data_IF_198074838274
#
_entry.id   IF_198074838274
#
_cell.length_a   1.000
_cell.length_b   1.000
_cell.length_c   1.000
_cell.angle_alpha   90.00
_cell.angle_beta   90.00
_cell.angle_gamma   90.00
#
_symmetry.space_group_name_H-M   'P 1'
#
loop_
_entity.id
_entity.type
_entity.pdbx_description
1 polymer ?
#
# COMPACT_ATOMS: atom_id res chain seq x y z
N UNK A 1 11.91 2.35 12.89
CA UNK A 1 11.74 2.01 14.34
C UNK A 1 10.71 2.79 14.76
N UNK A 2 11.33 4.21 14.70
CA UNK A 2 10.30 5.47 15.67
C UNK A 2 9.03 5.34 15.57
N UNK A 3 7.74 5.46 13.79
CA UNK A 3 7.08 5.35 13.82
C UNK A 3 6.12 3.88 14.51
N UNK A 4 7.14 2.58 14.76
CA UNK A 4 6.60 1.35 15.22
C UNK A 4 6.50 1.92 16.82
N UNK A 5 7.58 2.75 17.10
CA UNK A 5 7.98 2.74 18.73
C UNK A 5 6.31 3.82 18.92
N UNK A 6 6.16 4.98 18.16
CA UNK A 6 4.77 5.63 18.84
C UNK A 6 3.82 4.98 18.64
N UNK A 7 3.42 4.04 17.40
CA UNK A 7 2.26 3.83 17.04
C UNK A 7 1.69 2.09 17.97
N UNK A 8 2.78 1.65 18.53
CA UNK A 8 2.48 0.76 19.59
C UNK A 8 2.63 -0.61 18.76
N UNK A 9 2.86 -1.77 19.42
CA UNK A 9 2.96 -3.06 18.56
C UNK A 9 1.29 -3.66 17.90
N UNK A 10 -0.11 -3.07 18.97
CA UNK A 10 -1.04 -3.44 18.26
C UNK A 10 -1.38 -2.90 17.18
N UNK A 11 -0.84 -1.89 16.57
CA UNK A 11 -1.73 -1.09 15.25
C UNK A 11 -0.46 -1.59 14.10
N UNK A 12 -1.20 -2.01 13.16
CA UNK A 12 -0.65 -2.49 11.72
C UNK A 12 -0.05 -0.97 10.68
N UNK A 13 1.30 -1.19 10.81
CA UNK A 13 1.78 -0.08 9.62
C UNK A 13 1.94 -0.58 8.64
N UNK A 14 1.24 0.36 7.55
CA UNK A 14 1.50 -0.02 6.26
C UNK A 14 2.74 1.68 5.73
N UNK A 15 3.16 0.47 4.71
CA UNK A 15 4.07 1.62 3.67
C UNK A 15 3.28 2.22 2.72
N UNK A 16 3.31 3.39 2.37
CA UNK A 16 2.75 3.93 0.82
C UNK A 16 3.80 4.93 -0.07
N UNK A 17 4.94 5.30 0.69
CA UNK A 17 5.86 5.89 0.52
C UNK A 17 6.67 5.90 -0.83
N UNK A 18 6.29 4.76 -1.83
CA UNK A 18 7.20 4.60 -2.96
C UNK A 18 6.65 5.62 -4.04
N UNK A 19 5.65 6.41 -4.13
CA UNK A 19 5.28 7.66 -4.99
C UNK A 19 6.67 8.61 -4.84
N UNK A 20 7.13 8.82 -3.74
CA UNK A 20 8.38 9.79 -3.21
C UNK A 20 9.57 9.12 -3.08
N UNK A 21 9.92 7.89 -3.75
CA UNK A 21 11.11 6.78 -2.92
C UNK A 21 11.83 6.93 -4.32
N UNK A 22 12.07 8.27 -4.72
CA UNK A 22 12.40 8.37 -6.60
C UNK A 22 13.87 8.40 -6.09
N UNK A 23 14.82 7.61 -5.14
CA UNK A 23 16.20 7.62 -5.68
C UNK A 23 16.44 6.57 -6.10
N UNK A 24 16.13 6.47 -7.53
CA UNK A 24 16.94 6.28 -8.84
C UNK A 24 16.01 4.60 -8.93
N UNK A 25 16.31 3.97 -9.33
CA UNK A 25 15.33 2.61 -10.20
C UNK A 25 15.33 2.00 -9.19
N UNK A 26 15.92 1.60 -7.59
CA UNK A 26 15.67 0.80 -7.01
C UNK A 26 15.39 1.75 -5.92
N UNK A 27 15.06 2.91 -5.59
CA UNK A 27 15.10 3.82 -5.02
C UNK A 27 13.69 3.02 -3.37
N UNK A 28 12.40 2.77 -4.61
CA UNK A 28 11.25 2.21 -4.43
C UNK A 28 11.42 0.92 -3.63
N UNK A 29 12.01 -0.03 -3.96
CA UNK A 29 12.26 -1.44 -3.53
C UNK A 29 13.14 -1.48 -1.88
N UNK A 30 14.37 -0.89 -2.22
CA UNK A 30 15.09 -0.84 -0.91
C UNK A 30 14.29 0.30 -0.28
N UNK A 31 13.93 1.19 -0.37
CA UNK A 31 12.40 2.00 0.73
C UNK A 31 11.72 0.92 1.43
N UNK A 32 11.07 0.40 0.46
CA UNK A 32 10.05 -0.76 1.29
C UNK A 32 10.73 -1.80 2.13
N UNK A 33 11.65 -2.06 1.87
CA UNK A 33 12.57 -3.12 2.24
C UNK A 33 13.39 -2.88 3.53
N UNK A 34 13.65 -1.45 3.74
CA UNK A 34 14.37 -0.61 4.83
C UNK A 34 12.86 -0.51 5.85
N UNK A 35 11.80 -0.26 5.32
CA UNK A 35 10.55 0.06 6.26
C UNK A 35 9.73 -0.69 6.97
N UNK A 36 10.06 -1.89 5.97
CA UNK A 36 9.42 -3.24 6.61
C UNK A 36 10.54 -3.65 7.99
N UNK A 37 11.92 -3.96 7.82
CA UNK A 37 12.84 -3.77 9.19
C UNK A 37 12.63 -2.83 10.20
N UNK A 38 12.01 -1.61 9.87
CA UNK A 38 11.87 -0.83 10.53
C UNK A 38 10.60 -1.15 11.26
N UNK A 39 9.89 -2.17 11.18
CA UNK A 39 8.64 -2.45 12.01
C UNK A 39 7.05 -1.82 11.28
N UNK A 40 7.43 -1.83 10.14
CA UNK A 40 6.38 -1.51 9.00
C UNK A 40 6.09 -2.82 8.91
N UNK A 41 4.03 -3.48 9.00
CA UNK A 41 4.22 -4.55 8.84
C UNK A 41 3.42 -5.24 7.32
N UNK A 42 3.19 -4.23 6.33
CA UNK A 42 2.73 -4.31 5.14
C UNK A 42 3.61 -3.38 4.00
N UNK A 43 3.33 -3.46 2.72
CA UNK A 43 3.57 -2.63 1.31
C UNK A 43 2.78 -1.98 0.42
N UNK A 44 2.66 -1.10 -0.49
CA UNK A 44 1.98 -1.32 -1.49
C UNK A 44 2.99 -1.60 -2.77
N UNK A 45 3.77 -1.92 -2.18
CA UNK A 45 4.99 -2.23 -3.58
C UNK A 45 4.92 -3.35 -4.35
N UNK A 46 4.14 -3.84 -4.58
CA UNK A 46 4.07 -5.71 -5.54
C UNK A 46 5.56 -5.97 -5.71
N UNK A 47 6.67 -5.05 -6.70
CA UNK A 47 7.75 -6.03 -7.05
C UNK A 47 8.84 -5.61 -5.64
N UNK A 48 8.35 -5.52 -4.53
CA UNK A 48 8.93 -5.81 -2.87
C UNK A 48 8.41 -6.86 -2.67
N UNK A 49 7.37 -6.84 -2.75
CA UNK A 49 6.65 -8.20 -2.24
C UNK A 49 6.85 -9.44 -2.95
N UNK A 50 6.74 -9.50 -4.12
CA UNK A 50 7.71 -10.41 -5.45
C UNK A 50 9.37 -11.01 -4.58
N UNK A 51 9.70 -9.76 -4.35
CA UNK A 51 11.43 -10.19 -4.61
C UNK A 51 11.99 -10.60 -2.76
N UNK A 52 11.04 -9.68 -2.04
CA UNK A 52 11.27 -9.90 -0.27
C UNK A 52 10.10 -10.97 0.25
N UNK A 53 8.84 -11.05 -0.30
CA UNK A 53 7.88 -12.07 0.41
C UNK A 53 7.07 -11.08 1.59
N UNK A 54 7.38 -9.69 1.09
CA UNK A 54 6.75 -8.74 1.88
C UNK A 54 4.70 -8.60 1.91
N UNK A 55 4.56 -9.00 2.74
CA UNK A 55 2.82 -8.58 2.65
C UNK A 55 2.25 -7.46 2.02
N UNK A 56 1.57 -7.35 0.89
CA UNK A 56 1.06 -6.44 0.09
C UNK A 56 -0.52 -6.02 0.27
N UNK A 57 -0.38 -5.00 0.64
CA UNK A 57 -1.64 -4.06 1.19
C UNK A 57 -2.15 -2.78 0.29
N UNK A 58 -3.17 -2.47 -0.24
CA UNK A 58 -3.91 -1.73 -0.85
C UNK A 58 -4.83 -1.97 -1.81
N UNK A 59 -6.02 -0.98 -1.33
CA UNK A 59 -7.49 -1.40 -2.17
C UNK A 59 -7.34 -0.81 -3.28
N UNK A 60 -7.71 0.64 -3.33
CA UNK A 60 -8.30 1.48 -4.37
C UNK A 60 -7.42 2.81 -4.53
N UNK A 61 -7.21 3.29 -5.80
CA UNK A 61 -6.54 4.76 -5.95
C UNK A 61 -7.68 6.02 -5.98
N UNK A 62 -7.35 6.84 -5.90
CA UNK A 62 -8.36 8.39 -5.96
C UNK A 62 -8.63 8.36 -7.65
N UNK A 63 -7.86 7.61 -8.91
CA UNK A 63 -7.93 7.65 -9.98
C UNK A 63 -8.65 6.94 -10.29
N UNK A 64 -9.41 5.76 -9.74
CA UNK A 64 -10.42 5.09 -9.60
C UNK A 64 -11.92 5.62 -9.84
N UNK A 65 -11.81 6.62 -8.78
CA UNK A 65 -13.01 6.82 -8.59
C UNK A 65 -13.22 8.51 -9.57
N UNK A 66 -12.03 9.15 -9.48
CA UNK A 66 -12.02 10.34 -10.28
C UNK A 66 -12.54 9.68 -12.35
N UNK A 67 -12.29 8.30 -12.38
CA UNK A 67 -12.63 8.13 -13.59
C UNK A 67 -14.44 8.34 -14.37
N UNK A 68 -15.02 8.17 -12.77
CA UNK A 68 -16.41 7.96 -13.34
C UNK A 68 -17.08 9.49 -13.30
N UNK A 69 -17.76 9.76 -14.39
CA UNK A 69 -18.47 11.14 -14.22
C UNK A 69 -19.79 10.79 -14.12
N UNK A 70 -20.47 9.78 -13.59
CA UNK A 70 -22.14 9.83 -13.42
C UNK A 70 -21.95 8.12 -12.09
N UNK A 71 -23.22 8.45 -11.23
CA UNK A 71 -23.58 7.03 -10.67
C UNK A 71 -24.39 6.28 -11.99
N UNK A 72 -24.23 6.52 -12.74
CA UNK A 72 -25.34 5.58 -14.26
C UNK A 72 -24.16 5.22 -15.04
N UNK A 73 -22.85 5.01 -14.64
CA UNK A 73 -21.62 4.09 -15.66
C UNK A 73 -21.14 3.27 -14.63
N UNK A 74 -22.05 3.28 -13.08
CA UNK A 74 -21.57 2.22 -12.34
C UNK A 74 -22.70 0.99 -12.48
N UNK A 75 -22.88 -0.08 -13.32
CA UNK A 75 -23.13 -1.11 -13.50
C UNK A 75 -23.60 -2.13 -12.26
N UNK A 76 -22.97 -2.05 -11.51
CA UNK A 76 -22.98 -2.89 -10.19
C UNK A 76 -22.79 -2.05 -8.92
N UNK A 77 -23.54 -1.92 -8.08
CA UNK A 77 -23.76 -0.93 -6.87
C UNK A 77 -23.32 -1.56 -5.90
N UNK A 78 -23.30 -2.93 -5.92
CA UNK A 78 -23.88 -3.44 -4.19
C UNK A 78 -22.34 -4.83 -4.23
N UNK A 79 -21.30 -4.09 -3.38
CA UNK A 79 -20.35 -5.50 -3.87
C UNK A 79 -20.83 -6.48 -2.91
N UNK A 80 -21.01 -7.24 -3.82
CA UNK A 80 -21.58 -8.70 -3.11
C UNK A 80 -20.15 -9.18 -2.00
N UNK A 81 -20.83 -9.12 -0.93
CA UNK A 81 -19.75 -9.55 0.16
C UNK A 81 -19.44 -11.32 0.23
N UNK A 82 -18.20 -11.66 -0.92
CA UNK A 82 -17.96 -13.05 -0.54
C UNK A 82 -17.46 -13.71 0.55
N UNK A 83 -17.96 -14.58 1.65
CA UNK A 83 -17.60 -14.73 3.67
C UNK A 83 -16.17 -15.42 3.09
#
# INVERSE_FOLDING_TARGET
ARHRHVAGKSKVLMEFGLRRAQQGPDGAISASKYCFMGGFDATSNVLAGHLFGIPLRGTHSHAYVSSYMSLDEIPDRTLRNKD
#
